data_IF_725375961001
#
_entry.id   IF_725375961001
#
_cell.length_a   1.000
_cell.length_b   1.000
_cell.length_c   1.000
_cell.angle_alpha   90.00
_cell.angle_beta   90.00
_cell.angle_gamma   90.00
#
_symmetry.space_group_name_H-M   'P 1'
#
loop_
_entity.id
_entity.type
_entity.pdbx_description
1 polymer ?
#
# COMPACT_ATOMS: atom_id res chain seq x y z
N UNK A 1 -2.24 -15.33 -2.49
CA UNK A 1 -2.61 -14.27 -1.56
C UNK A 1 -1.50 -13.22 -1.47
N UNK A 2 -1.88 -11.94 -1.61
CA UNK A 2 -0.92 -10.85 -1.54
C UNK A 2 -1.25 -9.92 -0.37
N UNK A 3 -0.34 -9.86 0.59
CA UNK A 3 -0.52 -9.02 1.77
C UNK A 3 0.21 -7.69 1.60
N UNK A 4 -0.55 -6.63 1.33
CA UNK A 4 0.02 -5.30 1.13
C UNK A 4 -0.32 -4.39 2.31
N UNK A 5 0.72 -3.89 2.97
CA UNK A 5 0.54 -3.00 4.11
C UNK A 5 0.41 -1.55 3.67
N UNK A 6 0.09 -0.67 4.61
CA UNK A 6 -0.06 0.75 4.31
C UNK A 6 0.30 1.61 5.52
N UNK A 7 1.42 2.31 5.42
CA UNK A 7 1.88 3.17 6.51
C UNK A 7 2.04 4.61 6.04
N UNK A 8 1.14 5.48 6.50
CA UNK A 8 1.18 6.89 6.12
C UNK A 8 1.36 7.78 7.35
N UNK A 9 2.09 8.88 7.17
CA UNK A 9 2.33 9.78 8.28
C UNK A 9 2.38 11.24 7.82
N UNK A 10 1.21 11.86 7.68
CA UNK A 10 1.13 13.25 7.26
C UNK A 10 0.21 14.04 8.16
N UNK A 11 -1.09 13.71 8.14
CA UNK A 11 -2.05 14.40 8.97
C UNK A 11 -3.07 13.47 9.58
N UNK A 12 -3.69 12.64 8.74
CA UNK A 12 -4.68 11.69 9.21
C UNK A 12 -4.06 10.59 10.06
N UNK A 13 -4.77 10.17 11.10
CA UNK A 13 -4.29 9.13 12.00
C UNK A 13 -3.84 7.90 11.22
N UNK A 14 -4.75 7.36 10.41
CA UNK A 14 -4.45 6.17 9.61
C UNK A 14 -4.82 6.40 8.14
N UNK A 15 -4.33 5.52 7.28
CA UNK A 15 -4.61 5.62 5.85
C UNK A 15 -6.04 5.18 5.54
N UNK A 16 -6.94 6.15 5.53
CA UNK A 16 -8.35 5.87 5.25
C UNK A 16 -8.64 5.92 3.76
N UNK A 17 -8.35 7.08 3.15
CA UNK A 17 -8.58 7.26 1.72
C UNK A 17 -7.88 6.18 0.91
N UNK A 18 -6.59 5.95 1.21
CA UNK A 18 -5.82 4.94 0.51
C UNK A 18 -6.49 3.57 0.59
N UNK A 19 -6.66 3.06 1.80
CA UNK A 19 -7.30 1.76 2.00
C UNK A 19 -8.67 1.72 1.34
N UNK A 20 -9.55 2.64 1.75
CA UNK A 20 -10.90 2.70 1.20
C UNK A 20 -10.86 2.73 -0.33
N UNK A 21 -9.82 3.33 -0.88
CA UNK A 21 -9.66 3.42 -2.33
C UNK A 21 -9.23 2.09 -2.91
N UNK A 22 -8.06 1.62 -2.51
CA UNK A 22 -7.52 0.35 -2.99
C UNK A 22 -8.56 -0.77 -2.85
N UNK A 23 -9.07 -0.94 -1.63
CA UNK A 23 -10.08 -1.97 -1.36
C UNK A 23 -11.21 -1.89 -2.36
N UNK A 24 -11.53 -0.67 -2.80
CA UNK A 24 -12.61 -0.46 -3.76
C UNK A 24 -12.20 -0.94 -5.15
N UNK A 25 -10.94 -0.72 -5.49
CA UNK A 25 -10.42 -1.12 -6.80
C UNK A 25 -10.23 -2.63 -6.86
N UNK A 26 -9.56 -3.19 -5.86
CA UNK A 26 -9.31 -4.62 -5.79
C UNK A 26 -10.60 -5.41 -6.01
N UNK A 27 -11.69 -4.90 -5.47
CA UNK A 27 -12.99 -5.56 -5.61
C UNK A 27 -13.43 -5.61 -7.07
N UNK A 28 -13.36 -4.46 -7.73
CA UNK A 28 -13.76 -4.36 -9.14
C UNK A 28 -12.94 -5.34 -10.00
N UNK A 29 -11.67 -5.50 -9.65
CA UNK A 29 -10.79 -6.41 -10.37
C UNK A 29 -11.05 -7.86 -9.99
N UNK A 30 -11.55 -8.05 -8.78
CA UNK A 30 -11.84 -9.40 -8.28
C UNK A 30 -10.56 -10.21 -8.13
N UNK A 31 -9.55 -9.61 -7.52
CA UNK A 31 -8.27 -10.27 -7.31
C UNK A 31 -8.12 -10.72 -5.86
N UNK A 32 -7.39 -11.81 -5.65
CA UNK A 32 -7.16 -12.33 -4.31
C UNK A 32 -6.13 -11.49 -3.58
N UNK A 33 -6.52 -10.27 -3.21
CA UNK A 33 -5.62 -9.37 -2.49
C UNK A 33 -6.24 -8.90 -1.19
N UNK A 34 -5.41 -8.75 -0.16
CA UNK A 34 -5.88 -8.31 1.15
C UNK A 34 -5.05 -7.14 1.66
N UNK A 35 -5.72 -6.02 1.93
CA UNK A 35 -5.04 -4.83 2.42
C UNK A 35 -4.75 -4.93 3.91
N UNK A 36 -3.61 -4.40 4.33
CA UNK A 36 -3.22 -4.43 5.74
C UNK A 36 -2.88 -3.03 6.24
N UNK A 37 -3.27 -2.73 7.47
CA UNK A 37 -2.99 -1.43 8.07
C UNK A 37 -2.17 -1.57 9.34
N UNK A 38 -1.02 -0.92 9.37
CA UNK A 38 -0.14 -0.98 10.53
C UNK A 38 0.56 0.36 10.76
N UNK A 39 1.26 0.48 11.87
CA UNK A 39 1.97 1.71 12.21
C UNK A 39 3.33 1.75 11.51
N UNK A 40 3.91 2.94 11.45
CA UNK A 40 5.22 3.12 10.81
C UNK A 40 6.26 2.18 11.42
N UNK A 41 6.18 1.99 12.73
CA UNK A 41 7.10 1.12 13.44
C UNK A 41 6.54 -0.30 13.57
N UNK A 42 5.69 -0.68 12.62
CA UNK A 42 5.09 -2.02 12.64
C UNK A 42 5.46 -2.80 11.39
N UNK A 43 5.86 -2.08 10.35
CA UNK A 43 6.25 -2.71 9.08
C UNK A 43 7.53 -3.52 9.25
N UNK A 44 8.34 -3.16 10.23
CA UNK A 44 9.58 -3.86 10.48
C UNK A 44 9.40 -5.37 10.47
N UNK A 45 8.68 -5.87 11.49
CA UNK A 45 8.42 -7.32 11.62
C UNK A 45 7.47 -7.83 10.55
N UNK A 46 6.68 -6.93 9.98
CA UNK A 46 5.72 -7.30 8.94
C UNK A 46 6.35 -7.15 7.55
N UNK A 47 7.62 -7.50 7.44
CA UNK A 47 8.34 -7.40 6.17
C UNK A 47 8.35 -8.75 5.45
N UNK A 48 8.45 -9.83 6.23
CA UNK A 48 8.49 -11.17 5.67
C UNK A 48 7.09 -11.61 5.25
N UNK A 49 6.19 -11.74 6.21
CA UNK A 49 4.82 -12.16 5.94
C UNK A 49 4.20 -11.31 4.85
N UNK A 50 4.41 -10.00 4.92
CA UNK A 50 3.87 -9.08 3.93
C UNK A 50 4.55 -9.26 2.57
N UNK A 51 3.97 -8.67 1.53
CA UNK A 51 4.51 -8.77 0.19
C UNK A 51 4.86 -7.40 -0.36
N UNK A 52 3.89 -6.48 -0.30
CA UNK A 52 4.10 -5.13 -0.81
C UNK A 52 3.88 -4.10 0.31
N UNK A 53 4.54 -2.95 0.19
CA UNK A 53 4.42 -1.89 1.18
C UNK A 53 4.32 -0.53 0.51
N UNK A 54 3.51 0.35 1.09
CA UNK A 54 3.33 1.69 0.55
C UNK A 54 3.35 2.74 1.65
N UNK A 55 4.19 3.75 1.49
CA UNK A 55 4.31 4.82 2.47
C UNK A 55 4.57 6.16 1.80
N UNK A 56 4.14 7.24 2.45
CA UNK A 56 4.33 8.58 1.92
C UNK A 56 5.75 9.08 2.18
N UNK A 57 6.25 8.81 3.38
CA UNK A 57 7.60 9.23 3.76
C UNK A 57 8.20 8.29 4.80
N UNK A 58 9.37 8.66 5.32
CA UNK A 58 10.04 7.85 6.31
C UNK A 58 10.34 6.45 5.78
N UNK A 59 10.89 6.40 4.57
CA UNK A 59 11.21 5.13 3.93
C UNK A 59 12.72 4.88 3.95
N UNK A 60 13.32 4.99 5.12
CA UNK A 60 14.76 4.78 5.27
C UNK A 60 15.03 3.57 6.15
N UNK A 61 15.07 2.39 5.54
CA UNK A 61 15.34 1.15 6.27
C UNK A 61 15.75 0.03 5.32
N UNK A 62 16.15 -1.10 5.88
CA UNK A 62 16.57 -2.24 5.08
C UNK A 62 15.37 -3.01 4.55
N UNK A 63 14.58 -2.35 3.70
CA UNK A 63 13.40 -2.97 3.13
C UNK A 63 13.77 -4.09 2.18
N UNK A 64 12.97 -5.17 2.20
CA UNK A 64 13.23 -6.32 1.34
C UNK A 64 12.15 -6.45 0.28
N UNK A 65 11.69 -5.31 -0.24
CA UNK A 65 10.66 -5.30 -1.27
C UNK A 65 10.61 -3.94 -1.96
N UNK A 66 10.05 -3.93 -3.19
CA UNK A 66 9.92 -2.70 -3.98
C UNK A 66 8.90 -1.73 -3.39
N UNK A 67 9.35 -0.86 -2.49
CA UNK A 67 8.47 0.11 -1.86
C UNK A 67 7.92 1.09 -2.88
N UNK A 68 6.67 1.50 -2.69
CA UNK A 68 6.02 2.44 -3.60
C UNK A 68 5.55 3.69 -2.85
N UNK A 69 6.15 4.83 -3.18
CA UNK A 69 5.79 6.09 -2.54
C UNK A 69 4.28 6.33 -2.61
N UNK A 70 3.73 6.88 -1.54
CA UNK A 70 2.29 7.16 -1.47
C UNK A 70 2.00 8.60 -1.88
N UNK A 71 2.77 9.11 -2.84
CA UNK A 71 2.59 10.47 -3.32
C UNK A 71 1.34 10.59 -4.17
N UNK A 72 1.03 9.53 -4.92
CA UNK A 72 -0.15 9.52 -5.78
C UNK A 72 -1.43 9.56 -4.95
N UNK A 73 -1.37 9.01 -3.74
CA UNK A 73 -2.52 8.98 -2.85
C UNK A 73 -2.56 10.23 -1.97
N UNK A 74 -2.31 11.39 -2.58
CA UNK A 74 -2.31 12.65 -1.86
C UNK A 74 -3.73 13.18 -1.68
N UNK A 75 -4.55 13.01 -2.70
CA UNK A 75 -5.93 13.48 -2.67
C UNK A 75 -6.91 12.32 -2.91
N UNK A 76 -6.58 11.46 -3.87
CA UNK A 76 -7.44 10.34 -4.18
C UNK A 76 -7.93 10.35 -5.61
N UNK A 77 -7.06 10.75 -6.53
CA UNK A 77 -7.42 10.81 -7.95
C UNK A 77 -6.39 10.08 -8.80
N UNK A 78 -5.13 10.15 -8.40
CA UNK A 78 -4.07 9.49 -9.14
C UNK A 78 -3.79 8.09 -8.63
N UNK A 79 -4.84 7.39 -8.20
CA UNK A 79 -4.70 6.03 -7.69
C UNK A 79 -4.48 5.04 -8.82
N UNK A 80 -5.29 5.13 -9.86
CA UNK A 80 -5.19 4.24 -11.01
C UNK A 80 -3.75 4.21 -11.53
N UNK A 81 -3.08 5.36 -11.47
CA UNK A 81 -1.71 5.46 -11.95
C UNK A 81 -0.81 4.44 -11.25
N UNK A 82 -0.59 4.65 -9.96
CA UNK A 82 0.26 3.75 -9.17
C UNK A 82 -0.33 2.34 -9.12
N UNK A 83 -1.66 2.26 -9.02
CA UNK A 83 -2.35 0.98 -8.97
C UNK A 83 -1.91 0.08 -10.12
N UNK A 84 -1.71 0.68 -11.30
CA UNK A 84 -1.30 -0.05 -12.47
C UNK A 84 0.09 -0.66 -12.28
N UNK A 85 0.95 0.05 -11.56
CA UNK A 85 2.30 -0.41 -11.30
C UNK A 85 2.30 -1.56 -10.30
N UNK A 86 1.64 -1.34 -9.16
CA UNK A 86 1.56 -2.37 -8.12
C UNK A 86 0.80 -3.59 -8.61
N UNK A 87 -0.22 -3.35 -9.44
CA UNK A 87 -1.02 -4.44 -9.98
C UNK A 87 -0.22 -5.29 -10.97
N UNK A 88 0.77 -4.67 -11.60
CA UNK A 88 1.62 -5.36 -12.56
C UNK A 88 2.17 -6.66 -11.97
N UNK A 89 2.43 -6.64 -10.67
CA UNK A 89 2.96 -7.82 -9.99
C UNK A 89 1.84 -8.63 -9.34
N UNK A 90 0.84 -7.93 -8.82
CA UNK A 90 -0.30 -8.58 -8.17
C UNK A 90 -0.92 -9.62 -9.09
N UNK A 91 -1.25 -9.21 -10.31
CA UNK A 91 -1.85 -10.11 -11.28
C UNK A 91 -0.94 -10.29 -12.49
N UNK A 92 0.37 -10.27 -12.25
CA UNK A 92 1.34 -10.44 -13.32
C UNK A 92 1.00 -11.63 -14.19
#
# INVERSE_FOLDING_TARGET
>A
MKQVLVACGAGIATSTVVNNAIEEMAKEHNIKVDIKQIKITEVGPYEDTADLLVTTAMTKKEYKFPVINARNFLTGIGIEETKQQILTELQK
#
